data_IF_568532492514
#
_entry.id   IF_568532492514
#
_cell.length_a   1.000
_cell.length_b   1.000
_cell.length_c   1.000
_cell.angle_alpha   90.00
_cell.angle_beta   90.00
_cell.angle_gamma   90.00
#
_symmetry.space_group_name_H-M   'P 1'
#
loop_
_entity.id
_entity.type
_entity.pdbx_description
1 polymer ?
#
# COMPACT_ATOMS: atom_id res chain seq x y z
N UNK A 1 -3.76 12.79 -3.90
CA UNK A 1 -3.85 11.19 -3.62
C UNK A 1 -4.73 10.66 -3.88
N UNK A 2 -4.43 9.77 -4.54
CA UNK A 2 -5.61 8.67 -5.55
C UNK A 2 -5.30 7.37 -4.21
N UNK A 3 -6.36 6.48 -4.17
CA UNK A 3 -6.33 4.98 -3.58
C UNK A 3 -6.73 3.82 -3.97
N UNK A 4 -5.99 2.99 -4.38
CA UNK A 4 -5.77 1.40 -4.54
C UNK A 4 -5.76 0.49 -3.41
N UNK A 5 -6.79 0.11 -3.60
CA UNK A 5 -7.30 -0.95 -2.58
C UNK A 5 -6.96 -2.53 -3.47
N UNK A 6 -5.85 -2.79 -3.13
CA UNK A 6 -5.19 -4.33 -3.78
C UNK A 6 -5.84 -5.27 -2.47
N UNK A 7 -6.74 -5.87 -2.89
CA UNK A 7 -8.00 -6.86 -1.82
C UNK A 7 -8.06 -7.89 -2.88
N UNK A 8 -8.60 -8.53 -2.62
CA UNK A 8 -8.68 -9.77 -3.73
C UNK A 8 -10.13 -9.59 -4.02
N UNK A 9 -11.03 -9.06 -3.76
CA UNK A 9 -12.27 -8.33 -4.37
C UNK A 9 -11.96 -7.29 -5.42
N UNK A 10 -11.15 -6.90 -5.25
CA UNK A 10 -11.07 -5.48 -6.31
C UNK A 10 -10.57 -5.69 -7.41
N UNK A 11 -9.86 -7.12 -7.54
CA UNK A 11 -9.17 -7.25 -9.36
C UNK A 11 -9.91 -8.85 -9.73
N UNK A 12 -10.69 -9.58 -9.13
CA UNK A 12 -11.21 -11.27 -8.82
C UNK A 12 -11.50 -11.68 -10.11
N UNK A 13 -10.77 -10.89 -11.42
CA UNK A 13 -11.39 -12.07 -12.31
C UNK A 13 -9.97 -12.47 -12.97
N UNK A 14 -8.94 -12.16 -12.46
CA UNK A 14 -7.29 -13.25 -13.18
C UNK A 14 -6.88 -13.20 -11.83
N UNK A 15 -5.73 -14.32 -11.88
CA UNK A 15 -4.43 -14.48 -10.71
C UNK A 15 -3.75 -13.49 -10.24
N UNK A 16 -3.03 -13.82 -9.34
CA UNK A 16 -1.96 -12.96 -8.71
C UNK A 16 -1.29 -11.47 -9.57
N UNK A 17 -1.02 -12.12 -10.38
CA UNK A 17 0.07 -11.56 -11.30
C UNK A 17 -0.81 -10.13 -11.96
N UNK A 18 -2.12 -10.70 -12.61
CA UNK A 18 -3.32 -9.73 -13.07
C UNK A 18 -3.68 -8.64 -12.17
N UNK A 19 -3.84 -8.98 -10.98
CA UNK A 19 -4.08 -8.21 -10.19
C UNK A 19 -3.06 -7.34 -9.83
N UNK A 20 -2.06 -7.52 -9.78
CA UNK A 20 -0.66 -6.96 -9.64
C UNK A 20 -0.69 -5.44 -10.73
N UNK A 21 -1.01 -6.10 -11.77
CA UNK A 21 -0.68 -5.64 -12.87
C UNK A 21 -2.22 -4.60 -13.36
N UNK A 22 -3.79 -4.89 -13.04
CA UNK A 22 -4.39 -4.33 -12.68
C UNK A 22 -4.67 -2.90 -11.54
N UNK A 23 -4.14 -3.22 -11.09
CA UNK A 23 -3.64 -2.31 -9.42
C UNK A 23 -2.74 -1.13 -10.21
N UNK A 24 -1.69 -1.55 -11.05
CA UNK A 24 -1.18 -0.63 -11.27
C UNK A 24 -1.48 0.04 -12.49
N UNK A 25 -2.09 -0.48 -13.48
CA UNK A 25 -2.87 -0.05 -14.42
C UNK A 25 -4.11 1.13 -13.86
N UNK A 26 -4.74 0.34 -12.87
CA UNK A 26 -5.69 1.70 -12.22
C UNK A 26 -4.87 2.98 -10.89
N UNK A 27 -3.84 2.11 -10.55
CA UNK A 27 -3.01 3.99 -10.08
C UNK A 27 -2.12 4.76 -11.19
N UNK A 28 -2.06 4.29 -12.75
CA UNK A 28 -1.35 5.35 -13.55
C UNK A 28 -2.54 5.77 -14.14
N UNK A 29 -3.60 5.69 -14.06
CA UNK A 29 -5.13 6.45 -14.65
C UNK A 29 -5.00 7.34 -13.62
N UNK A 30 -5.06 7.10 -12.35
CA UNK A 30 -5.35 8.32 -11.56
C UNK A 30 -4.16 9.76 -11.72
N UNK A 31 -2.54 8.87 -12.20
CA UNK A 31 -1.42 9.73 -12.15
C UNK A 31 -2.10 10.81 -13.22
N UNK A 32 -2.45 10.29 -14.16
CA UNK A 32 -2.65 10.63 -15.29
C UNK A 32 -3.76 11.81 -14.99
N UNK A 33 -4.64 11.50 -14.15
CA UNK A 33 -6.33 12.22 -14.38
C UNK A 33 -6.15 13.35 -13.15
N UNK A 34 -4.21 13.23 -12.75
CA UNK A 34 -3.64 14.59 -11.51
C UNK A 34 -3.55 14.29 -10.20
N UNK A 35 -3.65 12.75 -10.12
CA UNK A 35 -3.20 12.54 -8.86
C UNK A 35 -1.51 12.55 -8.38
N UNK A 36 -0.86 13.52 -7.47
CA UNK A 36 0.20 13.24 -7.19
C UNK A 36 1.28 12.20 -6.83
N UNK A 37 0.03 11.33 -6.10
CA UNK A 37 0.60 10.28 -5.30
C UNK A 37 -0.04 9.12 -5.18
N UNK A 38 0.01 8.20 -4.73
CA UNK A 38 -1.11 7.34 -4.53
C UNK A 38 -0.95 6.41 -3.49
N UNK A 39 -1.97 6.13 -2.40
CA UNK A 39 -2.09 5.45 -1.51
C UNK A 39 -2.23 4.07 -1.75
N UNK A 40 -1.50 2.90 -1.38
CA UNK A 40 -1.69 1.46 -1.29
C UNK A 40 -2.07 0.63 -0.56
N UNK A 41 -2.87 -0.03 -0.52
CA UNK A 41 -3.88 -0.66 0.63
C UNK A 41 -3.85 -2.31 0.11
N UNK A 42 -3.10 -3.16 1.40
CA UNK A 42 -3.55 -4.38 1.30
C UNK A 42 -4.56 -5.01 2.59
N UNK A 43 -5.05 -4.05 3.12
CA UNK A 43 -6.17 -4.50 4.18
C UNK A 43 -7.74 -4.22 3.75
N UNK A 44 -8.96 -4.76 3.86
CA UNK A 44 -10.00 -4.41 3.81
C UNK A 44 -10.12 -3.74 5.22
N UNK A 45 -10.81 -1.96 4.84
CA UNK A 45 -11.85 -1.40 6.20
C UNK A 45 -12.85 -1.50 5.75
N UNK A 46 -13.52 -2.98 5.27
CA UNK A 46 -15.34 -2.60 5.47
C UNK A 46 -15.38 -3.64 6.48
N UNK A 47 -16.90 -3.38 6.98
CA UNK A 47 -17.25 -3.81 8.23
C UNK A 47 -17.53 -5.61 8.06
N UNK A 48 -16.81 -6.07 8.82
CA UNK A 48 -16.80 -7.58 9.19
C UNK A 48 -15.32 -8.05 8.37
N UNK A 49 -14.50 -7.42 7.76
CA UNK A 49 -13.68 -7.60 6.68
C UNK A 49 -12.38 -8.20 8.17
N UNK A 50 -12.08 -9.70 7.46
CA UNK A 50 -11.16 -10.24 8.61
C UNK A 50 -9.70 -9.57 8.55
N UNK A 51 -8.79 -9.06 9.64
CA UNK A 51 -7.69 -8.69 8.89
C UNK A 51 -7.03 -9.88 8.41
N UNK A 52 -5.81 -9.96 7.38
CA UNK A 52 -4.77 -10.90 7.10
C UNK A 52 -3.78 -10.71 7.69
N UNK A 53 -2.86 -12.02 7.35
CA UNK A 53 -2.22 -11.65 7.95
C UNK A 53 -0.86 -11.19 7.31
N UNK A 54 0.08 -10.70 8.33
CA UNK A 54 0.89 -10.02 8.20
C UNK A 54 1.50 -10.32 6.32
N UNK A 55 2.18 -11.33 5.83
CA UNK A 55 2.65 -12.14 4.93
C UNK A 55 1.68 -12.01 3.50
N UNK A 56 -0.01 -11.70 3.75
CA UNK A 56 -0.64 -11.96 2.99
C UNK A 56 -0.66 -10.35 2.73
N UNK A 57 -0.68 -9.36 3.15
CA UNK A 57 -1.01 -8.11 3.18
C UNK A 57 0.56 -7.36 2.77
N UNK A 58 1.75 -8.02 2.82
CA UNK A 58 2.96 -8.21 2.04
C UNK A 58 3.08 -8.41 1.07
N UNK A 59 2.33 -9.64 0.60
CA UNK A 59 2.13 -10.12 -0.73
C UNK A 59 1.37 -9.46 -1.84
N UNK A 60 0.51 -8.57 -0.87
CA UNK A 60 -0.10 -7.50 -2.08
C UNK A 60 -0.08 -6.34 -2.46
N UNK A 61 0.53 -5.60 -1.01
CA UNK A 61 1.44 -4.13 -1.57
C UNK A 61 2.69 -4.18 -2.39
N UNK A 62 3.88 -4.96 -1.69
CA UNK A 62 4.90 -4.81 -2.16
C UNK A 62 5.30 -4.91 -3.98
N UNK A 63 4.58 -5.99 -4.32
CA UNK A 63 4.62 -6.07 -5.82
C UNK A 63 4.38 -4.18 -6.56
N UNK A 64 3.26 -4.13 -6.20
CA UNK A 64 2.22 -2.96 -6.76
C UNK A 64 3.29 -2.03 -5.80
N UNK A 65 3.31 -1.32 -4.88
CA UNK A 65 4.57 -0.50 -4.40
C UNK A 65 5.75 -0.79 -5.27
N UNK A 66 6.81 -1.44 -5.50
CA UNK A 66 7.73 -1.19 -6.38
C UNK A 66 7.74 -1.49 -7.61
N UNK A 67 6.81 -1.64 -8.20
CA UNK A 67 6.52 -0.92 -9.87
C UNK A 67 6.31 0.04 -9.95
N UNK A 68 5.30 0.63 -8.71
CA UNK A 68 4.74 2.33 -9.24
C UNK A 68 5.89 3.46 -9.09
N UNK A 69 6.73 2.98 -7.86
CA UNK A 69 8.08 3.19 -7.60
C UNK A 69 8.89 3.51 -8.85
N UNK A 70 8.95 2.40 -9.00
CA UNK A 70 10.12 2.05 -10.35
C UNK A 70 9.93 3.13 -12.08
N UNK A 71 8.52 3.27 -11.73
CA UNK A 71 7.80 4.16 -12.68
C UNK A 71 7.86 5.52 -12.33
N UNK A 72 8.34 6.09 -11.05
CA UNK A 72 8.90 7.21 -10.60
C UNK A 72 7.21 7.96 -10.19
N UNK A 73 6.35 6.97 -9.51
CA UNK A 73 4.99 7.26 -8.62
C UNK A 73 5.62 7.91 -7.35
N UNK A 74 4.81 8.61 -6.85
CA UNK A 74 5.28 9.04 -5.19
C UNK A 74 4.15 8.15 -4.67
N UNK A 75 4.90 6.90 -4.14
CA UNK A 75 4.03 5.99 -2.99
C UNK A 75 3.26 6.29 -1.56
N UNK A 76 1.87 5.84 -0.93
CA UNK A 76 1.69 6.01 0.46
C UNK A 76 1.87 4.52 0.61
N UNK A 77 2.02 4.42 1.71
CA UNK A 77 1.72 3.04 2.38
C UNK A 77 0.00 3.07 2.83
N UNK A 78 -0.83 2.86 3.19
CA UNK A 78 -2.26 2.38 3.94
C UNK A 78 -2.00 1.20 4.92
N UNK A 79 -1.50 1.77 5.70
CA UNK A 79 -1.43 0.24 6.72
C UNK A 79 -0.83 0.76 8.40
N UNK A 80 -1.90 0.03 9.22
CA UNK A 80 -1.67 0.29 10.61
C UNK A 80 -0.40 -0.86 11.09
N UNK A 81 0.82 -1.29 10.12
CA UNK A 81 1.66 -2.24 11.14
C UNK A 81 3.15 -1.90 10.60
N UNK A 82 3.62 -2.07 11.87
CA UNK A 82 5.10 -0.77 11.84
C UNK A 82 5.90 -2.44 10.71
N UNK A 83 5.60 -3.46 10.76
CA UNK A 83 6.28 -4.21 9.91
C UNK A 83 5.89 -4.22 8.17
N UNK A 84 4.67 -3.85 7.90
CA UNK A 84 4.31 -3.43 6.48
C UNK A 84 5.14 -2.55 6.15
N UNK A 85 4.31 -1.16 6.88
CA UNK A 85 5.17 -0.20 7.02
C UNK A 85 6.99 -0.17 6.77
N UNK A 86 7.65 -0.73 7.42
CA UNK A 86 8.87 -0.54 6.93
C UNK A 86 9.59 -1.58 5.64
N UNK A 87 8.79 -1.92 5.43
CA UNK A 87 8.86 -2.74 3.96
C UNK A 87 8.62 -1.76 2.92
N UNK A 88 7.64 -1.27 2.94
CA UNK A 88 6.77 -0.73 2.08
C UNK A 88 7.86 0.63 1.95
N UNK A 89 8.38 1.24 3.23
CA UNK A 89 9.05 2.44 2.81
C UNK A 89 10.97 1.97 2.56
N UNK A 90 11.31 0.83 2.38
CA UNK A 90 12.73 0.12 1.71
C UNK A 90 12.27 -0.55 0.15
N UNK A 91 10.93 -0.34 -0.42
CA UNK A 91 10.49 -0.55 -1.47
C UNK A 91 10.22 0.73 -1.64
N UNK A 92 10.76 2.05 -1.44
CA UNK A 92 10.79 3.45 -2.22
C UNK A 92 9.49 4.11 -1.84
N UNK A 93 8.62 3.62 -0.59
CA UNK A 93 7.28 4.20 -0.64
C UNK A 93 7.61 5.58 0.53
N UNK A 94 7.11 6.56 0.28
CA UNK A 94 7.56 8.05 1.08
C UNK A 94 6.50 8.47 2.05
N UNK A 95 5.35 7.57 2.28
CA UNK A 95 4.44 8.35 3.36
C UNK A 95 4.12 6.92 3.77
N UNK A 96 3.55 7.14 5.16
CA UNK A 96 3.17 5.30 5.74
C UNK A 96 1.64 6.58 6.12
N UNK A 97 0.73 5.92 5.85
CA UNK A 97 -0.64 6.40 6.40
C UNK A 97 -1.32 5.68 7.27
N UNK A 98 -1.49 5.70 8.64
CA UNK A 98 -2.21 4.82 9.60
C UNK A 98 -3.22 5.20 10.13
N UNK A 99 -4.06 5.18 9.69
CA UNK A 99 -5.48 5.76 10.24
C UNK A 99 -5.70 5.79 11.65
N UNK A 100 -4.82 4.98 12.26
CA UNK A 100 -4.80 4.63 13.88
C UNK A 100 -4.22 5.71 14.60
N UNK A 101 -3.36 6.04 13.57
CA UNK A 101 -2.49 7.65 14.02
C UNK A 101 -0.79 7.13 15.23
N UNK A 102 -0.63 5.45 15.10
CA UNK A 102 0.60 5.24 15.87
C UNK A 102 -0.53 4.48 16.84
N UNK A 103 -1.67 4.43 17.06
CA UNK A 103 -2.21 3.65 18.30
C UNK A 103 -2.08 1.73 18.34
N UNK A 104 -2.80 1.49 16.47
CA UNK A 104 -2.26 -0.14 16.22
C UNK A 104 -1.21 -0.98 16.54
N UNK A 105 -0.10 -0.07 15.68
CA UNK A 105 1.57 -0.47 16.49
C UNK A 105 2.22 0.67 16.62
N UNK A 106 2.59 0.65 18.19
CA UNK A 106 3.41 2.28 18.33
C UNK A 106 4.69 2.28 17.48
N UNK A 107 5.06 0.96 17.37
CA UNK A 107 6.85 1.09 16.81
C UNK A 107 6.35 1.34 14.72
N UNK A 108 5.27 1.60 14.57
CA UNK A 108 5.19 2.47 13.16
C UNK A 108 5.80 3.55 13.27
N UNK A 109 5.75 4.73 14.63
CA UNK A 109 6.31 5.77 14.59
C UNK A 109 7.75 5.96 14.34
N UNK A 110 8.45 4.73 15.89
CA UNK A 110 9.89 4.17 15.18
C UNK A 110 10.48 4.12 13.33
N UNK A 111 9.87 3.18 13.35
CA UNK A 111 9.95 2.78 12.06
C UNK A 111 10.10 4.04 10.52
N UNK A 112 8.97 5.26 11.09
CA UNK A 112 8.56 6.49 10.01
C UNK A 112 10.28 7.50 10.64
N UNK A 113 10.64 7.64 12.21
CA UNK A 113 11.62 8.11 12.37
C UNK A 113 12.85 7.75 11.61
N UNK A 114 13.01 6.46 11.96
CA UNK A 114 14.36 5.62 11.50
C UNK A 114 14.56 6.00 10.39
N UNK A 115 13.39 6.02 9.42
CA UNK A 115 13.58 6.05 7.37
C UNK A 115 13.86 6.97 7.04
N UNK A 116 13.66 8.61 8.08
CA UNK A 116 13.86 9.66 7.98
C UNK A 116 15.34 9.86 7.32
N UNK A 117 15.82 9.62 5.73
CA UNK A 117 16.85 10.45 4.78
C UNK A 117 17.09 11.46 5.20
#
# INVERSE_FOLDING_TARGET
>A
MGVVNVTPDSFSDGGRFNEVDAAVAHAMVMVAEGADLVDIGGESTRPGATRPLVSEELARVLPVITELVGRGVLVSVDTMRAEVAAAALAAGAVVVNDVSGGLSDPAVLKVVADHFR
#
